data_IF_209060103898
#
_entry.id   IF_209060103898
#
_cell.length_a   1.000
_cell.length_b   1.000
_cell.length_c   1.000
_cell.angle_alpha   90.00
_cell.angle_beta   90.00
_cell.angle_gamma   90.00
#
_symmetry.space_group_name_H-M   'P 1'
#
loop_
_entity.id
_entity.type
_entity.pdbx_description
1 polymer ?
#
# COMPACT_ATOMS: atom_id res chain seq x y z
N UNK A 1 49.54 -1.98 21.15
CA UNK A 1 48.97 -1.51 21.23
C UNK A 1 47.44 -1.42 20.17
N UNK A 2 46.40 -1.50 20.79
CA UNK A 2 45.19 -2.04 19.83
C UNK A 2 44.54 -0.67 19.58
N UNK A 3 43.80 0.01 18.39
CA UNK A 3 43.20 1.12 18.31
C UNK A 3 41.79 0.99 19.03
N UNK A 4 41.15 1.86 20.26
CA UNK A 4 40.05 1.33 20.15
C UNK A 4 38.85 2.00 19.31
N UNK A 5 38.13 0.95 18.08
CA UNK A 5 36.84 1.97 17.45
C UNK A 5 35.94 2.35 18.35
N UNK A 6 36.07 3.70 18.17
CA UNK A 6 35.07 4.57 18.32
C UNK A 6 33.53 4.29 17.68
N UNK A 7 32.69 3.84 18.76
CA UNK A 7 31.02 3.61 18.07
C UNK A 7 30.39 5.01 18.10
N UNK A 8 30.25 5.62 17.30
CA UNK A 8 29.26 6.23 16.64
C UNK A 8 28.02 5.98 17.46
N UNK A 9 28.22 6.65 18.62
CA UNK A 9 26.73 6.85 19.10
C UNK A 9 25.41 7.48 17.96
N UNK A 10 24.58 6.64 17.38
CA UNK A 10 23.74 7.27 16.83
C UNK A 10 22.39 8.16 17.71
N UNK A 11 22.69 9.42 17.75
CA UNK A 11 21.45 10.29 18.38
C UNK A 11 19.82 9.70 17.78
N UNK A 12 18.69 9.43 19.12
CA UNK A 12 17.79 9.25 18.50
C UNK A 12 17.07 9.90 17.58
N UNK A 13 16.82 10.24 16.44
CA UNK A 13 15.89 10.64 15.55
C UNK A 13 14.83 10.85 16.50
N UNK A 14 14.02 12.15 16.87
CA UNK A 14 13.10 12.73 17.44
C UNK A 14 11.92 11.97 16.66
N UNK A 15 10.95 11.33 17.63
CA UNK A 15 9.77 10.45 17.03
C UNK A 15 9.42 12.31 16.55
N UNK A 16 8.70 12.30 15.31
CA UNK A 16 8.13 13.07 14.53
C UNK A 16 6.56 13.48 15.64
N UNK A 17 6.35 14.24 16.26
CA UNK A 17 5.02 14.21 17.03
C UNK A 17 4.39 14.12 15.45
N UNK A 18 3.63 13.52 15.34
CA UNK A 18 2.11 13.66 14.54
C UNK A 18 1.39 14.45 15.16
N UNK A 19 0.64 15.44 13.71
CA UNK A 19 -0.18 16.20 14.01
C UNK A 19 -1.73 15.47 13.91
N UNK A 20 -2.65 16.23 14.89
CA UNK A 20 -3.58 15.16 14.85
C UNK A 20 -4.24 15.71 13.19
N UNK A 21 -5.16 14.50 13.12
CA UNK A 21 -5.84 14.28 11.98
C UNK A 21 -6.75 16.10 11.48
N UNK A 22 -6.80 16.54 10.50
CA UNK A 22 -7.67 17.46 10.01
C UNK A 22 -9.19 17.28 10.28
N UNK A 23 -9.77 16.04 9.75
CA UNK A 23 -10.90 15.54 9.78
C UNK A 23 -10.76 13.66 9.57
N UNK A 24 -11.80 13.41 10.96
CA UNK A 24 -11.39 11.73 11.24
C UNK A 24 -13.21 11.19 11.37
N UNK A 25 -13.25 10.35 11.16
CA UNK A 25 -14.95 9.45 11.29
C UNK A 25 -14.76 8.23 10.46
N UNK A 26 -16.17 7.78 10.36
CA UNK A 26 -16.70 6.70 10.00
C UNK A 26 -17.78 6.50 8.79
N UNK A 27 -17.48 6.10 7.76
CA UNK A 27 -18.41 5.95 6.92
C UNK A 27 -18.81 4.50 6.91
N UNK A 28 -19.93 4.35 6.44
CA UNK A 28 -20.69 2.88 6.67
C UNK A 28 -20.58 2.52 4.97
N UNK A 29 -20.24 1.70 4.53
CA UNK A 29 -20.52 1.02 3.17
C UNK A 29 -20.83 -0.62 3.14
N UNK A 30 -21.77 -1.01 2.63
CA UNK A 30 -21.96 -2.20 3.11
C UNK A 30 -22.14 -3.23 4.03
N UNK A 31 -22.96 -2.47 5.24
CA UNK A 31 -22.34 -3.39 6.35
C UNK A 31 -21.02 -2.84 7.09
N UNK A 32 -20.69 -2.16 6.67
CA UNK A 32 -19.04 -2.20 7.33
C UNK A 32 -18.57 -0.63 7.52
N UNK A 33 -18.74 0.21 8.95
CA UNK A 33 -17.88 1.21 9.32
C UNK A 33 -16.41 1.69 8.95
N UNK A 34 -16.23 2.33 7.48
CA UNK A 34 -14.64 2.44 7.70
C UNK A 34 -14.31 3.19 8.23
N UNK A 35 -13.55 3.44 9.04
CA UNK A 35 -12.76 4.69 9.76
C UNK A 35 -11.59 5.40 8.58
N UNK A 36 -11.73 6.50 8.76
CA UNK A 36 -10.55 7.35 7.55
C UNK A 36 -10.48 8.50 8.61
N UNK A 37 -8.68 9.19 8.11
CA UNK A 37 -8.62 10.06 8.88
C UNK A 37 -7.87 10.97 7.43
N UNK A 38 -7.79 12.71 7.51
CA UNK A 38 -7.66 13.28 6.74
C UNK A 38 -6.67 14.24 6.93
N UNK A 39 -6.01 13.73 6.58
CA UNK A 39 -4.48 14.89 6.80
C UNK A 39 -4.00 15.75 5.60
N UNK A 40 -3.52 17.47 5.94
CA UNK A 40 -2.89 18.11 5.10
C UNK A 40 -4.09 18.58 4.22
N UNK A 41 -3.54 19.30 2.97
CA UNK A 41 -4.11 20.02 2.22
C UNK A 41 -3.35 20.23 0.45
N UNK A 42 -4.39 20.20 -0.14
CA UNK A 42 -3.84 19.89 -1.73
C UNK A 42 -4.48 19.02 -2.56
N UNK A 43 -3.69 18.35 -3.05
CA UNK A 43 -4.42 16.98 -3.82
C UNK A 43 -4.90 15.93 -3.55
N UNK A 44 -5.63 15.72 -3.59
CA UNK A 44 -6.58 14.30 -2.65
C UNK A 44 -5.40 13.28 -3.04
N UNK A 45 -4.87 12.51 -2.13
CA UNK A 45 -4.44 11.27 -2.08
C UNK A 45 -4.96 9.94 -1.58
N UNK A 46 -5.74 9.08 -1.78
CA UNK A 46 -6.04 8.00 -0.92
C UNK A 46 -4.53 7.10 -0.60
N UNK A 47 -4.61 6.93 0.74
CA UNK A 47 -3.56 5.85 1.23
C UNK A 47 -3.86 4.41 2.08
N UNK A 48 -3.50 3.12 1.74
CA UNK A 48 -4.22 2.21 2.10
C UNK A 48 -2.99 1.10 2.40
N UNK A 49 -2.87 0.85 3.62
CA UNK A 49 -2.14 0.03 4.62
C UNK A 49 -2.13 -1.42 4.11
N UNK A 50 -1.27 -2.33 4.16
CA UNK A 50 -1.09 -3.66 4.39
C UNK A 50 -1.93 -4.96 5.24
N UNK A 51 -1.87 -5.64 4.81
CA UNK A 51 -2.86 -6.75 5.74
C UNK A 51 -1.94 -6.88 7.27
N UNK A 52 -2.72 -6.76 8.61
CA UNK A 52 -2.59 -7.07 9.69
C UNK A 52 -2.18 -5.46 9.90
N UNK A 53 -2.28 -4.35 9.07
CA UNK A 53 -1.60 -3.25 9.58
C UNK A 53 -2.82 -2.07 10.42
N UNK A 54 -2.55 -0.92 9.87
CA UNK A 54 -3.63 0.01 9.88
C UNK A 54 -2.76 1.38 9.40
N UNK A 55 -3.93 2.12 9.54
CA UNK A 55 -3.25 3.56 9.11
C UNK A 55 -1.77 4.11 10.27
N UNK A 56 -1.62 3.42 11.29
CA UNK A 56 -0.73 3.74 12.19
C UNK A 56 0.44 3.17 11.64
N UNK A 57 0.55 1.84 10.41
CA UNK A 57 1.68 1.49 10.08
C UNK A 57 2.61 2.63 9.18
N UNK A 58 1.99 4.03 8.69
CA UNK A 58 2.25 4.90 7.81
C UNK A 58 2.85 6.04 8.88
N UNK A 59 2.91 6.16 10.04
CA UNK A 59 4.01 6.95 10.91
C UNK A 59 4.92 7.82 10.82
N UNK A 60 5.87 6.56 10.19
CA UNK A 60 7.19 7.99 9.91
C UNK A 60 7.12 8.28 8.36
N UNK A 61 6.31 8.13 7.50
CA UNK A 61 6.16 8.83 6.20
C UNK A 61 4.91 9.73 5.87
N UNK A 62 3.89 9.73 6.51
CA UNK A 62 2.46 10.12 6.70
C UNK A 62 2.95 11.61 6.65
N UNK A 63 3.24 12.32 7.56
CA UNK A 63 3.73 13.86 7.65
C UNK A 63 4.44 14.00 5.92
N UNK A 64 5.69 13.32 5.54
CA UNK A 64 6.00 13.75 4.15
C UNK A 64 5.12 13.61 2.95
N UNK A 65 4.03 12.55 3.29
CA UNK A 65 3.29 12.42 2.15
C UNK A 65 2.25 13.45 2.48
N UNK A 66 1.95 14.17 3.89
CA UNK A 66 0.91 15.00 3.57
C UNK A 66 1.07 16.22 3.62
N UNK A 67 2.83 16.64 3.45
CA UNK A 67 3.17 17.79 2.99
C UNK A 67 2.45 18.50 1.84
N UNK A 68 1.77 19.21 1.57
CA UNK A 68 1.20 19.67 0.04
C UNK A 68 0.29 18.90 -0.60
N UNK A 69 -0.44 17.66 0.02
CA UNK A 69 -1.45 17.06 -0.35
C UNK A 69 -2.45 16.67 0.65
N UNK A 70 -3.54 16.44 0.55
CA UNK A 70 -4.56 16.11 0.92
C UNK A 70 -4.87 14.51 1.30
N UNK A 71 -3.90 13.73 2.19
CA UNK A 71 -3.96 12.41 2.38
C UNK A 71 -5.15 11.94 3.05
N UNK A 72 -6.23 10.98 2.38
CA UNK A 72 -7.01 10.01 2.54
C UNK A 72 -6.84 8.66 3.45
N UNK A 73 -6.68 8.62 4.73
CA UNK A 73 -6.22 7.48 5.20
C UNK A 73 -6.93 6.68 5.62
N UNK A 74 -7.32 4.97 5.34
CA UNK A 74 -8.65 4.68 5.61
C UNK A 74 -8.33 3.55 6.23
N UNK A 75 -8.19 2.63 7.41
CA UNK A 75 -8.39 1.61 8.03
C UNK A 75 -9.67 0.14 7.34
N UNK A 76 -8.42 -0.56 6.66
CA UNK A 76 -9.33 -1.49 5.28
C UNK A 76 -10.19 -2.50 6.61
N UNK A 77 -11.29 -2.96 5.95
CA UNK A 77 -12.06 -4.18 6.74
C UNK A 77 -11.44 -5.33 7.78
N UNK A 78 -11.73 -5.45 8.87
CA UNK A 78 -10.76 -5.75 9.83
C UNK A 78 -9.92 -5.01 10.54
N UNK A 79 -9.41 -4.36 10.24
CA UNK A 79 -8.49 -3.77 10.52
C UNK A 79 -8.25 -2.84 11.31
N UNK A 80 -7.65 -2.11 12.04
CA UNK A 80 -7.31 -1.10 12.50
C UNK A 80 -8.50 -0.76 13.43
N UNK A 81 -9.48 0.86 13.31
CA UNK A 81 -10.30 1.05 13.95
C UNK A 81 -11.84 0.42 13.14
N UNK A 82 -11.70 -0.03 12.46
CA UNK A 82 -12.75 -0.56 10.99
C UNK A 82 -12.92 -2.33 11.62
N UNK A 83 -14.39 -2.36 12.08
CA UNK A 83 -14.87 -3.96 12.43
C UNK A 83 -14.79 -4.86 10.89
N UNK A 84 -14.61 -6.04 11.59
CA UNK A 84 -14.92 -7.26 10.36
C UNK A 84 -15.51 -7.44 9.49
N UNK A 85 -16.95 -7.31 10.45
CA UNK A 85 -18.33 -7.41 9.91
C UNK A 85 -18.72 -8.54 9.47
N UNK A 86 -19.56 -8.79 9.10
CA UNK A 86 -20.25 -10.30 8.62
C UNK A 86 -19.86 -10.92 7.50
N UNK A 87 -19.20 -10.28 6.26
CA UNK A 87 -19.18 -10.69 4.88
C UNK A 87 -17.36 -10.96 4.87
N UNK A 88 -16.90 -11.90 4.14
CA UNK A 88 -15.92 -11.91 3.22
C UNK A 88 -14.90 -11.12 3.12
N UNK A 89 -13.43 -11.17 3.84
CA UNK A 89 -12.53 -9.96 3.09
C UNK A 89 -12.55 -10.15 1.61
N UNK A 90 -12.27 -9.16 0.54
CA UNK A 90 -12.23 -9.78 -0.43
C UNK A 90 -11.85 -8.41 -1.35
N UNK A 91 -10.46 -8.25 -2.68
CA UNK A 91 -10.23 -7.19 -2.62
C UNK A 91 -11.14 -6.20 -3.51
N UNK A 92 -11.46 -7.36 -4.10
CA UNK A 92 -12.39 -6.35 -5.48
C UNK A 92 -13.59 -6.07 -4.46
N UNK A 93 -14.03 -6.43 -3.37
CA UNK A 93 -15.28 -5.67 -2.51
C UNK A 93 -14.95 -4.91 -1.74
N UNK A 94 -13.82 -4.55 -1.21
CA UNK A 94 -12.47 -3.70 -0.39
C UNK A 94 -12.96 -2.23 -1.64
N UNK A 95 -12.07 -2.46 -3.28
CA UNK A 95 -12.29 -1.79 -4.01
C UNK A 95 -13.47 -1.10 -4.61
N UNK A 96 -14.59 -1.31 -4.19
CA UNK A 96 -16.00 -1.22 -4.61
C UNK A 96 -16.00 -0.23 -3.43
N UNK A 97 -16.20 -0.49 -2.26
CA UNK A 97 -16.05 0.11 -1.17
C UNK A 97 -15.69 1.33 -1.07
N UNK A 98 -14.32 1.34 -1.08
CA UNK A 98 -13.41 2.76 -1.51
C UNK A 98 -14.02 3.71 -2.61
N UNK A 99 -14.17 3.23 -3.54
CA UNK A 99 -15.17 4.23 -4.69
C UNK A 99 -15.72 4.86 -3.88
N UNK A 100 -17.00 4.09 -2.95
CA UNK A 100 -18.41 4.53 -2.56
C UNK A 100 -17.75 5.24 -1.46
N UNK A 101 -17.03 5.40 -0.89
CA UNK A 101 -16.40 6.07 0.75
C UNK A 101 -15.71 7.33 -0.35
N UNK A 102 -15.27 7.37 -1.11
CA UNK A 102 -14.54 8.47 -2.01
C UNK A 102 -16.37 9.86 -2.09
N UNK A 103 -16.68 8.79 -2.88
CA UNK A 103 -17.79 9.89 -3.10
C UNK A 103 -19.05 10.18 -2.25
N UNK A 104 -18.30 9.32 -1.12
CA UNK A 104 -19.78 10.04 -0.03
C UNK A 104 -18.82 11.13 1.02
N UNK A 105 -17.59 10.84 1.34
CA UNK A 105 -16.36 11.92 1.27
C UNK A 105 -16.46 12.78 0.23
N UNK A 106 -16.78 13.07 -0.77
CA UNK A 106 -17.11 14.31 -1.79
C UNK A 106 -15.62 14.24 -2.82
N UNK A 107 -15.23 13.30 -2.95
CA UNK A 107 -13.85 13.29 -3.94
C UNK A 107 -13.82 12.86 -5.14
N UNK A 108 -14.20 13.34 -6.02
CA UNK A 108 -14.07 12.94 -7.54
C UNK A 108 -13.79 12.14 -8.15
N UNK A 109 -12.31 12.37 -8.13
CA UNK A 109 -11.48 12.05 -8.53
C UNK A 109 -10.11 11.54 -7.91
N UNK A 110 -8.85 11.03 -7.09
CA UNK A 110 -7.98 11.34 -6.55
C UNK A 110 -6.56 10.19 -6.86
N UNK A 111 -5.23 10.66 -6.59
CA UNK A 111 -4.69 9.74 -6.72
C UNK A 111 -4.23 8.60 -5.40
N UNK A 112 -3.92 7.35 -6.19
CA UNK A 112 -4.00 6.09 -4.75
C UNK A 112 -2.85 6.02 -4.49
N UNK A 113 -1.97 5.95 -3.16
CA UNK A 113 -1.15 4.99 -3.10
C UNK A 113 -1.60 3.27 -2.34
N UNK A 114 -1.56 2.30 -2.31
CA UNK A 114 -1.88 0.75 -1.43
C UNK A 114 -0.32 0.37 -1.26
N UNK A 115 -0.10 0.29 -0.17
CA UNK A 115 0.76 -0.67 0.28
C UNK A 115 0.54 -2.50 0.46
N UNK A 116 0.96 -3.50 -0.20
CA UNK A 116 0.64 -4.92 0.39
C UNK A 116 -0.53 -5.01 -0.18
N UNK A 117 -1.62 -5.46 0.65
CA UNK A 117 -3.20 -5.90 0.85
C UNK A 117 -3.73 -4.46 0.11
N UNK A 118 -3.01 -3.08 0.39
CA UNK A 118 -4.12 -1.75 0.21
C UNK A 118 -3.77 -2.02 -0.95
N UNK A 119 -1.88 -2.02 -1.73
CA UNK A 119 -2.49 -2.05 -3.19
C UNK A 119 -2.95 -2.65 -3.95
N UNK A 120 -3.21 -3.79 -3.64
CA UNK A 120 -4.06 -4.87 -3.91
C UNK A 120 -5.87 -4.09 -4.40
N UNK A 121 -6.46 -3.71 -3.11
CA UNK A 121 -7.87 -2.79 -2.74
C UNK A 121 -7.35 -1.83 -3.86
N UNK A 122 -6.66 -0.65 -4.20
CA UNK A 122 -6.34 0.32 -4.88
C UNK A 122 -6.35 -0.07 -6.16
N UNK A 123 -5.77 -1.40 -6.73
CA UNK A 123 -5.67 -1.76 -7.75
C UNK A 123 -6.93 -1.95 -8.57
N UNK A 124 -7.90 -2.47 -7.78
CA UNK A 124 -9.01 -3.30 -7.81
C UNK A 124 -10.34 -2.21 -7.80
N UNK A 125 -9.82 -0.80 -6.81
CA UNK A 125 -10.45 0.38 -7.32
C UNK A 125 -10.24 1.13 -8.60
N UNK A 126 -9.03 0.73 -9.44
CA UNK A 126 -8.79 1.27 -10.14
C UNK A 126 -9.81 0.35 -11.10
N UNK A 127 -9.39 -0.68 -11.60
CA UNK A 127 -9.53 -1.51 -12.76
C UNK A 127 -11.23 -1.73 -12.39
N UNK A 128 -12.08 -1.22 -11.10
CA UNK A 128 -13.40 -1.31 -11.72
C UNK A 128 -13.96 0.10 -11.62
N UNK A 129 -13.27 0.95 -11.37
CA UNK A 129 -13.75 2.43 -11.31
C UNK A 129 -12.86 3.12 -11.37
N UNK A 130 -12.38 3.24 -13.27
CA UNK A 130 -10.99 3.90 -13.98
C UNK A 130 -11.08 5.47 -13.63
N UNK A 131 -12.43 6.21 -13.61
CA UNK A 131 -12.73 7.33 -13.44
C UNK A 131 -12.35 7.96 -12.12
N UNK A 132 -12.35 7.45 -11.00
CA UNK A 132 -12.10 7.36 -10.14
C UNK A 132 -10.72 7.75 -9.34
N UNK A 133 -9.76 7.40 -10.04
CA UNK A 133 -8.20 7.15 -10.15
C UNK A 133 -7.62 8.21 -11.31
N UNK A 134 -6.69 8.64 -10.62
CA UNK A 134 -5.82 9.58 -11.67
C UNK A 134 -4.71 9.31 -12.08
N UNK A 135 -4.12 8.55 -10.23
CA UNK A 135 -2.80 7.85 -10.74
C UNK A 135 -2.68 7.17 -9.73
N UNK A 136 -2.36 5.92 -10.05
CA UNK A 136 -2.01 5.03 -9.54
C UNK A 136 -0.55 4.12 -8.67
N UNK A 137 -0.53 4.15 -7.55
CA UNK A 137 1.09 4.10 -7.27
C UNK A 137 0.79 2.62 -6.13
N UNK A 138 1.44 1.48 -7.17
CA UNK A 138 1.34 -0.26 -6.27
C UNK A 138 2.67 0.01 -5.50
N UNK A 139 2.58 -0.72 -3.71
CA UNK A 139 3.87 -0.56 -3.29
C UNK A 139 3.76 -1.99 -2.98
N UNK A 140 5.01 -3.01 -2.81
CA UNK A 140 4.92 -4.38 -2.87
C UNK A 140 3.49 -5.28 -2.91
N UNK A 141 3.86 -4.92 -4.56
CA UNK A 141 2.39 -6.11 -4.48
C UNK A 141 2.50 -6.05 -6.65
N UNK A 142 2.10 -7.32 -7.06
CA UNK A 142 2.79 -7.56 -8.50
C UNK A 142 0.74 -8.08 -8.51
N UNK A 143 0.93 -8.54 -9.98
CA UNK A 143 -0.05 -8.54 -10.49
C UNK A 143 -0.95 -9.99 -10.36
N UNK A 144 -0.10 -10.90 -9.57
CA UNK A 144 -0.16 -12.55 -9.90
C UNK A 144 0.24 -13.53 -8.87
N UNK A 145 -0.56 -14.28 -8.58
CA UNK A 145 -0.13 -15.24 -6.96
C UNK A 145 1.23 -15.90 -7.51
N UNK A 146 1.29 -15.89 -8.75
CA UNK A 146 2.98 -16.83 -8.92
C UNK A 146 4.06 -15.94 -9.13
N UNK A 147 4.01 -14.44 -8.96
CA UNK A 147 5.19 -13.93 -8.30
C UNK A 147 5.52 -13.89 -7.41
N UNK A 148 4.46 -14.19 -5.87
CA UNK A 148 5.12 -14.72 -5.05
C UNK A 148 6.55 -15.47 -4.50
N UNK A 149 7.14 -15.37 -4.04
CA UNK A 149 8.42 -16.23 -3.86
C UNK A 149 8.14 -17.85 -3.37
N UNK A 150 8.40 -18.56 -3.92
CA UNK A 150 8.07 -20.26 -3.57
C UNK A 150 7.49 -20.61 -2.22
N UNK A 151 8.74 -20.14 -1.43
CA UNK A 151 8.79 -20.36 0.24
C UNK A 151 7.66 -19.38 1.03
N UNK A 152 6.93 -18.62 0.32
CA UNK A 152 6.51 -17.87 1.10
C UNK A 152 4.68 -18.65 0.75
N UNK A 153 4.80 -19.01 -0.15
CA UNK A 153 3.40 -19.63 -0.24
C UNK A 153 2.93 -19.98 0.53
N UNK A 154 3.75 -21.36 1.01
CA UNK A 154 2.89 -22.23 2.03
C UNK A 154 2.61 -21.76 3.34
N UNK A 155 3.98 -20.61 3.62
CA UNK A 155 3.75 -19.75 4.94
C UNK A 155 2.21 -18.71 5.04
N UNK A 156 1.75 -18.47 3.49
CA UNK A 156 0.65 -17.42 4.02
C UNK A 156 -0.33 -18.31 3.90
N UNK A 157 -0.75 -19.59 3.16
CA UNK A 157 -1.65 -20.42 3.65
C UNK A 157 -1.70 -20.94 4.75
N UNK A 158 -0.90 -21.09 5.45
CA UNK A 158 -1.18 -21.56 6.98
C UNK A 158 -1.72 -20.44 7.62
N UNK A 159 -1.73 -19.08 7.79
CA UNK A 159 -2.44 -18.09 8.35
C UNK A 159 -3.74 -18.96 9.01
N UNK A 160 -4.18 -18.62 10.39
CA UNK A 160 -5.39 -19.23 10.54
C UNK A 160 -5.54 -18.64 12.43
N UNK A 161 -6.65 -18.32 12.66
CA UNK A 161 -7.02 -18.53 13.82
C UNK A 161 -5.98 -19.09 15.07
N UNK A 162 -6.03 -20.40 14.57
CA UNK A 162 -4.73 -20.96 15.25
C UNK A 162 -3.14 -20.62 16.13
N UNK A 163 -3.13 -19.31 14.99
CA UNK A 163 -1.95 -18.88 15.19
C UNK A 163 -1.61 -17.57 16.29
N UNK A 164 -2.78 -16.90 16.41
CA UNK A 164 -3.02 -15.63 16.97
C UNK A 164 -2.28 -16.02 19.19
N UNK A 165 -2.07 -16.88 19.41
CA UNK A 165 -1.39 -17.17 20.51
C UNK A 165 -0.08 -16.97 20.39
N UNK A 166 0.22 -17.37 19.10
CA UNK A 166 2.28 -17.22 18.64
C UNK A 166 2.28 -15.47 18.57
N UNK A 167 1.10 -14.68 17.94
CA UNK A 167 1.45 -13.30 17.33
C UNK A 167 1.63 -12.41 18.38
N UNK A 168 1.35 -12.98 20.07
CA UNK A 168 0.55 -11.63 21.28
C UNK A 168 1.81 -10.97 21.40
N UNK A 169 3.00 -10.81 21.39
CA UNK A 169 4.33 -9.93 20.79
C UNK A 169 4.23 -9.80 19.84
N UNK A 170 3.99 -9.34 18.72
CA UNK A 170 4.01 -9.07 17.39
C UNK A 170 3.56 -7.75 17.54
N UNK A 171 4.05 -6.41 16.78
CA UNK A 171 3.50 -5.20 16.07
C UNK A 171 2.01 -4.85 15.84
N UNK A 172 1.89 -6.17 15.39
CA UNK A 172 0.65 -6.46 14.38
C UNK A 172 -0.33 -7.19 15.47
N UNK A 173 -0.47 -7.62 16.22
CA UNK A 173 -0.75 -7.86 17.41
C UNK A 173 -1.09 -7.14 18.40
N UNK A 174 -0.42 -6.39 19.05
CA UNK A 174 -0.27 -5.44 19.61
C UNK A 174 -0.83 -4.05 19.42
N UNK A 175 -0.45 -3.75 17.93
CA UNK A 175 -1.58 -2.63 17.45
C UNK A 175 -2.97 -2.70 17.77
N UNK A 176 -3.32 -4.25 17.04
CA UNK A 176 -4.53 -4.56 16.34
C UNK A 176 -5.33 -4.23 17.90
N UNK A 177 -4.97 -5.07 19.19
CA UNK A 177 -5.44 -5.06 20.37
C UNK A 177 -5.27 -3.11 20.82
N UNK A 178 -4.49 -2.32 20.72
CA UNK A 178 -5.00 -0.97 20.82
C UNK A 178 -5.89 -0.35 20.43
N UNK A 179 -6.51 -0.31 18.88
CA UNK A 179 -7.43 0.45 19.07
C UNK A 179 -8.86 0.14 18.62
N UNK A 180 -8.64 -1.79 18.12
CA UNK A 180 -9.52 -2.40 17.41
C UNK A 180 -10.88 -2.24 18.40
N UNK A 181 -12.36 -1.91 17.32
CA UNK A 181 -13.25 -1.76 17.95
C UNK A 181 -13.81 -3.22 18.97
N UNK A 182 -13.35 -3.98 18.29
CA UNK A 182 -13.51 -5.51 19.11
C UNK A 182 -12.11 -6.36 19.12
N UNK A 183 -11.76 -6.25 20.15
CA UNK A 183 -10.46 -7.08 20.23
C UNK A 183 -10.49 -8.63 19.89
N UNK A 184 -11.62 -9.09 20.50
CA UNK A 184 -11.83 -10.53 20.53
C UNK A 184 -11.75 -10.96 19.06
N UNK A 185 -12.13 -10.19 18.02
CA UNK A 185 -12.16 -10.63 16.51
C UNK A 185 -10.78 -10.96 16.11
N UNK A 186 -9.28 -10.72 16.83
CA UNK A 186 -8.43 -11.26 15.94
C UNK A 186 -8.32 -12.56 15.74
N UNK A 187 -8.71 -13.84 16.12
CA UNK A 187 -8.16 -14.78 15.65
C UNK A 187 -9.40 -15.12 14.55
N UNK A 188 -10.60 -14.53 14.43
CA UNK A 188 -11.23 -14.49 13.22
C UNK A 188 -10.93 -13.93 11.65
N UNK A 189 -10.24 -12.54 12.10
CA UNK A 189 -9.65 -11.65 11.53
C UNK A 189 -8.28 -12.38 10.75
N UNK A 190 -7.61 -13.33 11.60
CA UNK A 190 -6.55 -14.59 10.79
C UNK A 190 -7.20 -15.29 9.70
N UNK A 191 -7.91 -15.89 10.16
CA UNK A 191 -8.94 -17.35 9.53
C UNK A 191 -9.24 -16.40 8.13
N UNK A 192 -9.74 -15.20 8.16
CA UNK A 192 -10.28 -14.41 7.05
C UNK A 192 -9.27 -13.68 5.99
N UNK A 193 -7.75 -13.59 6.48
CA UNK A 193 -6.58 -13.19 6.03
C UNK A 193 -6.00 -14.54 5.78
N UNK A 194 -6.36 -15.87 5.94
CA UNK A 194 -6.06 -16.72 5.46
C UNK A 194 -6.70 -16.87 4.52
N UNK A 195 -7.99 -17.57 4.62
CA UNK A 195 -9.02 -17.23 3.39
C UNK A 195 -8.81 -16.95 2.11
N UNK A 196 -8.25 -15.25 1.83
CA UNK A 196 -7.65 -14.59 1.00
C UNK A 196 -6.84 -14.84 1.02
N UNK A 197 -5.10 -15.40 1.70
CA UNK A 197 -4.15 -15.82 0.99
C UNK A 197 -4.32 -17.56 0.33
N UNK A 198 -5.10 -17.97 0.77
CA UNK A 198 -5.60 -19.20 -0.29
C UNK A 198 -6.12 -19.48 -1.37
N UNK A 199 -6.47 -18.39 -1.78
CA UNK A 199 -6.96 -17.77 -3.04
C UNK A 199 -5.82 -17.38 -4.10
N UNK A 200 -5.82 -18.20 -5.10
CA UNK A 200 -5.22 -17.71 -6.22
C UNK A 200 -5.92 -16.44 -7.01
N UNK A 201 -4.89 -15.40 -7.53
CA UNK A 201 -5.07 -14.64 -8.70
C UNK A 201 -4.16 -14.23 -9.37
N UNK A 202 -4.92 -14.06 -10.77
CA UNK A 202 -4.29 -13.06 -12.11
C UNK A 202 -5.07 -12.60 -12.30
N UNK A 203 -4.34 -11.08 -12.67
CA UNK A 203 -4.72 -9.97 -13.28
C UNK A 203 -4.39 -9.55 -14.36
N UNK A 204 -3.67 -10.21 -15.02
CA UNK A 204 -3.09 -9.77 -16.05
C UNK A 204 -4.18 -9.16 -17.23
N UNK A 205 -5.52 -9.50 -17.17
CA UNK A 205 -6.59 -9.14 -18.27
C UNK A 205 -7.28 -7.96 -17.77
N UNK A 206 -7.13 -7.29 -16.22
CA UNK A 206 -7.53 -6.14 -15.91
C UNK A 206 -6.49 -5.04 -16.01
N UNK A 207 -4.86 -5.94 -15.69
CA UNK A 207 -3.76 -4.86 -15.79
C UNK A 207 -4.16 -3.86 -17.46
N UNK A 208 -4.28 -4.73 -18.76
CA UNK A 208 -4.68 -4.25 -20.25
C UNK A 208 -5.29 -3.26 -19.97
N UNK A 209 -6.27 -3.30 -19.18
CA UNK A 209 -7.80 -2.36 -19.15
C UNK A 209 -7.80 -0.91 -18.08
N UNK A 210 -6.19 -0.67 -17.84
CA UNK A 210 -6.14 -0.32 -16.47
C UNK A 210 -5.81 1.30 -17.65
N UNK A 211 -6.37 2.79 -17.43
CA UNK A 211 -5.96 4.07 -18.31
C UNK A 211 -5.57 5.12 -17.42
N UNK A 212 -5.19 5.03 -16.59
CA UNK A 212 -4.52 5.72 -15.81
C UNK A 212 -3.24 5.23 -15.58
N UNK A 213 -1.81 5.95 -15.48
CA UNK A 213 -0.71 6.29 -15.15
C UNK A 213 -0.47 5.32 -13.76
N UNK A 214 0.20 4.14 -13.42
CA UNK A 214 0.72 3.43 -12.78
C UNK A 214 2.28 2.93 -12.31
N UNK A 215 2.44 3.14 -10.90
CA UNK A 215 3.51 3.39 -10.77
C UNK A 215 3.63 2.30 -10.12
N UNK A 216 4.68 1.00 -10.31
CA UNK A 216 5.17 -0.26 -9.36
C UNK A 216 6.37 0.56 -8.59
N UNK A 217 6.20 0.13 -7.06
CA UNK A 217 7.25 -0.14 -6.15
C UNK A 217 7.66 -1.11 -5.59
N UNK A 218 9.09 -2.17 -5.72
CA UNK A 218 8.99 -2.71 -4.55
C UNK A 218 10.12 -2.98 -4.42
N UNK A 219 10.65 -3.44 -3.41
CA UNK A 219 12.21 -3.97 -2.93
C UNK A 219 12.78 -5.11 -3.52
N UNK A 220 14.27 -5.26 -3.47
CA UNK A 220 15.03 -6.14 -4.38
C UNK A 220 15.34 -7.38 -3.50
N UNK A 221 14.53 -7.08 -2.50
CA UNK A 221 14.39 -8.05 -1.37
C UNK A 221 12.77 -8.52 -0.88
N UNK A 222 12.11 -7.97 -1.78
CA UNK A 222 10.54 -8.27 -1.54
C UNK A 222 10.30 -9.54 -1.48
N UNK A 223 9.02 -10.27 -0.82
CA UNK A 223 8.37 -11.83 -1.23
C UNK A 223 7.90 -11.66 -2.32
N UNK A 224 7.86 -10.64 -2.91
CA UNK A 224 7.54 -10.68 -4.46
C UNK A 224 8.67 -10.81 -5.53
N UNK A 225 8.46 -11.73 -6.23
CA UNK A 225 9.89 -11.53 -6.98
C UNK A 225 10.24 -10.43 -8.22
N UNK A 226 11.14 -9.89 -8.33
CA UNK A 226 11.69 -9.19 -8.96
C UNK A 226 10.79 -9.48 -10.48
N UNK A 227 11.08 -10.25 -11.23
CA UNK A 227 10.88 -10.83 -12.56
C UNK A 227 9.18 -10.20 -12.79
N UNK A 228 8.83 -10.82 -11.69
CA UNK A 228 6.93 -10.65 -11.79
C UNK A 228 6.90 -8.75 -11.72
N UNK A 229 7.46 -8.18 -10.90
CA UNK A 229 7.32 -6.36 -11.37
C UNK A 229 7.85 -6.38 -12.44
N UNK A 230 8.44 -6.93 -13.05
CA UNK A 230 9.06 -6.12 -14.42
C UNK A 230 7.78 -7.12 -15.60
N UNK A 231 7.25 -8.26 -15.22
CA UNK A 231 6.21 -8.42 -16.47
C UNK A 231 5.25 -8.20 -15.95
N UNK A 232 4.80 -6.94 -14.89
CA UNK A 232 3.79 -6.63 -15.27
C UNK A 232 3.97 -5.29 -15.46
N UNK A 233 4.89 -4.44 -15.27
CA UNK A 233 5.56 -3.32 -15.86
C UNK A 233 5.15 -3.39 -17.57
N UNK A 234 5.86 -4.96 -17.76
CA UNK A 234 5.64 -4.81 -19.27
C UNK A 234 4.46 -5.08 -19.90
N UNK A 235 3.38 -5.49 -19.05
CA UNK A 235 1.88 -5.48 -19.01
C UNK A 235 1.11 -4.36 -19.12
N UNK A 236 1.73 -3.28 -18.47
CA UNK A 236 1.66 -1.85 -19.03
C UNK A 236 1.92 -1.16 -20.13
N UNK A 237 2.54 -2.06 -20.74
CA UNK A 237 3.54 -1.23 -22.26
C UNK A 237 5.00 -0.10 -21.80
N UNK A 238 5.37 -0.71 -20.81
CA UNK A 238 6.77 -0.10 -19.99
C UNK A 238 8.17 -1.26 -20.58
N UNK A 239 9.07 -0.80 -20.70
CA UNK A 239 10.27 -1.45 -20.69
C UNK A 239 10.30 -2.24 -21.93
N UNK A 240 9.45 -2.10 -23.12
CA UNK A 240 9.72 -2.61 -24.46
C UNK A 240 10.56 -2.29 -25.89
N UNK A 241 10.88 -1.38 -25.19
CA UNK A 241 11.83 -0.19 -26.37
C UNK A 241 12.64 0.80 -25.44
N UNK A 242 13.47 1.49 -26.19
CA UNK A 242 14.41 2.19 -25.80
C UNK A 242 13.49 3.63 -25.51
N UNK A 243 14.08 4.18 -24.34
CA UNK A 243 12.67 5.28 -23.92
C UNK A 243 13.23 6.51 -24.89
N UNK A 244 14.20 6.86 -25.75
CA UNK A 244 14.96 7.29 -26.86
C UNK A 244 15.51 9.33 -26.18
N UNK A 245 16.43 9.47 -27.19
CA UNK A 245 17.41 10.43 -26.46
C UNK A 245 16.57 11.63 -26.31
N UNK A 246 15.29 11.70 -26.86
CA UNK A 246 14.40 13.21 -26.33
C UNK A 246 13.10 12.23 -25.56
N UNK A 247 13.25 11.36 -25.51
CA UNK A 247 12.49 10.74 -24.25
C UNK A 247 10.92 10.74 -24.99
N UNK A 248 10.69 10.02 -26.10
CA UNK A 248 9.94 9.88 -27.62
C UNK A 248 9.16 8.97 -26.60
N UNK A 249 9.59 7.92 -26.21
CA UNK A 249 9.32 6.39 -26.13
C UNK A 249 9.13 6.54 -24.29
N UNK A 250 9.21 7.12 -24.24
CA UNK A 250 9.38 7.01 -22.24
C UNK A 250 7.36 6.72 -21.88
N UNK A 251 7.19 5.68 -21.57
CA UNK A 251 5.94 5.53 -21.11
C UNK A 251 5.20 6.34 -19.81
N UNK A 252 4.22 6.36 -19.95
CA UNK A 252 3.59 7.22 -18.41
C UNK A 252 3.59 6.28 -17.40
N UNK A 253 4.23 5.25 -17.46
CA UNK A 253 4.09 4.20 -16.41
C UNK A 253 5.49 4.48 -15.72
N UNK A 254 5.87 3.86 -14.29
CA UNK A 254 7.00 3.66 -13.84
C UNK A 254 7.41 2.50 -12.58
N UNK A 255 8.52 2.39 -13.16
CA UNK A 255 8.95 1.36 -12.00
C UNK A 255 10.23 1.80 -11.08
N UNK A 256 9.83 1.42 -9.96
CA UNK A 256 11.00 1.33 -9.12
C UNK A 256 11.58 0.38 -8.18
N UNK A 257 12.54 -0.47 -8.36
CA UNK A 257 13.29 -1.40 -7.23
C UNK A 257 13.99 -0.66 -6.26
N UNK A 258 13.49 -0.17 -5.40
CA UNK A 258 14.26 -0.22 -3.91
C UNK A 258 15.47 -0.62 -3.55
N UNK A 259 16.73 -0.54 -3.25
CA UNK A 259 17.73 -1.50 -3.07
C UNK A 259 17.65 -1.59 -1.60
N UNK A 260 18.07 -2.90 -0.94
CA UNK A 260 18.08 -3.03 0.29
C UNK A 260 16.30 -3.33 1.28
N UNK A 261 15.63 -3.49 0.63
CA UNK A 261 13.97 -3.38 0.57
C UNK A 261 13.67 -4.70 0.57
N UNK A 262 12.92 -5.02 1.69
CA UNK A 262 11.96 -5.89 1.95
C UNK A 262 10.17 -5.57 1.94
N UNK A 263 10.02 -6.70 1.97
CA UNK A 263 8.19 -6.47 1.68
C UNK A 263 7.92 -5.78 3.38
N UNK A 264 8.33 -6.15 4.20
CA UNK A 264 7.98 -5.76 6.21
C UNK A 264 8.74 -4.44 6.26
N UNK A 265 9.56 -3.96 5.53
CA UNK A 265 10.19 -2.42 6.16
C UNK A 265 9.75 -1.27 4.77
N UNK A 266 9.41 -1.67 3.95
CA UNK A 266 9.06 -1.15 2.58
C UNK A 266 8.15 -0.19 3.17
N UNK A 267 7.26 -0.11 3.77
CA UNK A 267 6.10 1.05 3.89
C UNK A 267 7.02 2.13 4.95
N UNK A 268 8.03 1.95 5.31
CA UNK A 268 8.55 2.46 6.34
C UNK A 268 9.90 3.46 5.89
N UNK A 269 10.12 2.94 4.65
CA UNK A 269 10.98 3.12 3.88
C UNK A 269 11.46 5.12 3.81
N UNK A 270 12.68 5.74 4.25
CA UNK A 270 12.41 7.14 4.38
C UNK A 270 12.46 7.39 2.45
N UNK A 271 13.45 6.61 1.82
CA UNK A 271 13.00 6.59 0.16
C UNK A 271 11.98 6.42 0.00
N UNK A 272 10.69 6.11 0.43
CA UNK A 272 9.55 5.52 -0.69
C UNK A 272 8.83 6.86 -1.00
N UNK A 273 8.62 8.29 -0.02
CA UNK A 273 8.05 9.29 -0.55
C UNK A 273 8.79 10.04 -1.45
N UNK A 274 10.11 9.96 -1.45
CA UNK A 274 10.46 10.91 -2.69
C UNK A 274 10.55 9.86 -4.14
N UNK A 275 10.62 8.57 -3.87
CA UNK A 275 10.45 7.94 -5.38
C UNK A 275 8.79 8.18 -5.57
N UNK A 276 7.75 7.84 -5.11
CA UNK A 276 6.59 8.38 -5.49
C UNK A 276 6.32 9.56 -5.63
N UNK A 277 6.70 10.46 -5.03
CA UNK A 277 6.10 12.23 -4.91
C UNK A 277 6.31 12.35 -6.41
N UNK A 278 7.41 12.42 -6.90
CA UNK A 278 7.41 13.31 -8.18
C UNK A 278 6.48 12.49 -9.19
N UNK A 279 5.90 11.33 -9.62
CA UNK A 279 4.90 10.67 -10.01
C UNK A 279 3.80 11.36 -10.01
N UNK A 280 2.92 11.11 -8.36
CA UNK A 280 1.88 11.67 -7.75
C UNK A 280 1.89 12.72 -8.08
N UNK A 281 2.13 13.78 -8.14
CA UNK A 281 2.34 15.02 -8.86
C UNK A 281 2.38 15.24 -10.06
N UNK A 282 2.75 13.80 -10.97
CA UNK A 282 2.57 14.46 -12.31
C UNK A 282 3.60 15.28 -12.73
N UNK A 283 5.12 15.26 -12.14
CA UNK A 283 5.83 15.82 -12.37
C UNK A 283 7.13 14.72 -13.10
N UNK A 284 7.62 15.17 -14.42
CA UNK A 284 8.72 14.75 -14.91
C UNK A 284 10.00 14.72 -14.22
N UNK A 285 10.90 13.48 -13.78
CA UNK A 285 12.47 13.96 -13.57
C UNK A 285 13.14 14.48 -15.29
N UNK A 286 12.81 15.45 -15.35
CA UNK A 286 14.87 15.74 -16.60
C UNK A 286 15.68 15.46 -16.37
N UNK A 287 16.73 15.15 -16.72
CA UNK A 287 17.96 15.74 -16.70
C UNK A 287 18.45 16.51 -17.70
N UNK A 288 18.40 17.58 -17.62
CA UNK A 288 18.98 18.40 -19.10
C UNK A 288 20.19 18.42 -19.00
N UNK A 289 20.39 18.18 -20.23
CA UNK A 289 21.81 17.94 -21.20
C UNK A 289 21.89 19.74 -21.16
N UNK A 290 22.61 20.69 -20.23
CA UNK A 290 22.92 21.59 -20.92
C UNK A 290 24.87 21.51 -20.64
#
# INVERSE_FOLDING_TARGET
>A
ATPLAAQAETAPVPAATQSAPARSGTVEIDGIAYYYEVRGQGEPLLLLHGGLGSIEMFAPILPALAAGRQVIAVDLQGHGRTPLGNRPIALEAMGNDMNALLEKLGFKQVDVLGYSMGAGVVFQLAAQHPGRVRRLALVSMTHATSGIQPEMVPIQRQLSAAMAPMMKDTPMYTGYMAIAPKPDDFPRLLDQMGDLMRRDFDWSAQVKTLTMPVMLVVGDADMWRPESTIDFFKLLGGGKRDGGWQREHVTKHRLAILPGRTHYDMFLAPELVPTVRPFLDGKESRADWK
#
